data_IF_628742794190
#
_entry.id   IF_628742794190
#
_cell.length_a   1.000
_cell.length_b   1.000
_cell.length_c   1.000
_cell.angle_alpha   90.00
_cell.angle_beta   90.00
_cell.angle_gamma   90.00
#
_symmetry.space_group_name_H-M   'P 1'
#
loop_
_entity.id
_entity.type
_entity.pdbx_description
1 polymer ?
#
# COMPACT_ATOMS: atom_id res chain seq x y z
N UNK A 1 17.53 5.54 6.51
CA UNK A 1 16.50 4.97 7.60
C UNK A 1 17.15 3.32 7.83
N UNK A 2 16.44 2.78 7.10
CA UNK A 2 16.15 1.29 7.10
C UNK A 2 17.53 0.76 7.36
N UNK A 3 18.92 1.17 6.44
CA UNK A 3 20.03 0.44 7.04
C UNK A 3 20.89 1.15 8.05
N UNK A 4 20.28 1.82 8.39
CA UNK A 4 21.09 2.58 10.24
C UNK A 4 20.22 1.78 11.15
N UNK A 5 18.64 1.57 11.15
CA UNK A 5 17.77 0.56 12.16
C UNK A 5 18.00 -0.50 11.36
N UNK A 6 18.24 -1.32 10.59
CA UNK A 6 17.79 -2.46 10.04
C UNK A 6 18.47 -3.60 10.77
N UNK A 7 20.19 -3.40 11.44
CA UNK A 7 20.61 -4.47 11.58
C UNK A 7 20.35 -4.19 13.38
N UNK A 8 19.49 -2.80 13.84
CA UNK A 8 19.56 -2.98 15.71
C UNK A 8 17.60 -3.54 15.70
N UNK A 9 17.31 -4.33 14.75
CA UNK A 9 16.12 -5.19 14.60
C UNK A 9 14.45 -4.31 14.24
N UNK A 10 14.73 -2.97 13.93
CA UNK A 10 14.14 -2.55 13.67
C UNK A 10 13.60 -2.33 11.83
N UNK A 11 12.27 -2.66 11.77
CA UNK A 11 11.71 -2.78 10.43
C UNK A 11 11.15 -1.66 9.87
N UNK A 12 12.00 -1.25 8.87
CA UNK A 12 11.53 0.18 8.30
C UNK A 12 10.65 -0.14 6.65
N UNK A 13 10.05 0.06 6.26
CA UNK A 13 9.13 -0.40 4.85
C UNK A 13 8.62 1.20 4.81
N UNK A 14 8.82 1.25 2.99
CA UNK A 14 8.22 2.25 2.40
C UNK A 14 7.19 2.20 1.13
N UNK A 15 5.89 2.72 1.69
CA UNK A 15 4.82 2.36 0.79
C UNK A 15 4.75 2.97 -0.12
N UNK A 16 4.18 2.98 -1.43
CA UNK A 16 3.86 3.47 -2.59
C UNK A 16 2.27 3.08 -3.10
N UNK A 17 1.71 4.13 -2.58
CA UNK A 17 0.29 3.71 -2.71
C UNK A 17 0.05 4.62 -4.09
N UNK A 18 0.61 3.83 -5.34
CA UNK A 18 -0.33 4.60 -6.77
C UNK A 18 -1.80 4.18 -7.09
N UNK A 19 -2.56 4.76 -6.62
CA UNK A 19 -4.07 4.82 -6.85
C UNK A 19 -4.94 5.38 -6.14
N UNK A 20 -6.09 5.47 -7.00
CA UNK A 20 -7.09 6.17 -6.05
C UNK A 20 -7.66 5.17 -4.98
N UNK A 21 -7.79 6.00 -3.87
CA UNK A 21 -8.02 4.94 -2.67
C UNK A 21 -9.74 5.30 -2.60
N UNK A 22 -10.42 4.08 -2.52
CA UNK A 22 -11.68 3.85 -2.36
C UNK A 22 -12.38 4.56 -1.19
N UNK A 23 -12.77 5.82 -0.84
CA UNK A 23 -13.39 6.50 0.37
C UNK A 23 -14.47 7.19 -0.29
N UNK A 24 -15.33 7.11 0.65
CA UNK A 24 -16.52 8.43 0.27
C UNK A 24 -16.21 9.90 0.09
N UNK A 25 -15.14 10.38 0.64
CA UNK A 25 -14.72 11.59 0.14
C UNK A 25 -13.81 11.98 -1.49
N UNK A 26 -12.87 10.52 -1.71
CA UNK A 26 -12.17 10.52 -3.02
C UNK A 26 -13.40 10.63 -3.78
N UNK A 27 -14.19 9.27 -4.06
CA UNK A 27 -14.90 8.58 -5.16
C UNK A 27 -15.73 9.91 -5.98
N UNK A 28 -16.12 10.89 -5.51
CA UNK A 28 -17.17 11.73 -6.17
C UNK A 28 -16.13 12.89 -6.59
N UNK A 29 -14.74 12.89 -6.23
CA UNK A 29 -14.15 14.21 -6.79
C UNK A 29 -13.18 13.43 -7.82
N UNK A 30 -12.82 11.90 -7.92
CA UNK A 30 -11.77 11.76 -8.47
C UNK A 30 -12.68 10.35 -9.26
N UNK A 31 -12.57 10.83 -10.30
CA UNK A 31 -13.09 10.01 -11.34
C UNK A 31 -14.27 8.91 -10.82
N UNK A 32 -15.43 9.82 -10.59
CA UNK A 32 -16.68 9.37 -10.01
C UNK A 32 -17.24 8.14 -10.83
N UNK A 33 -17.07 8.27 -12.25
CA UNK A 33 -17.40 7.39 -13.46
C UNK A 33 -16.75 6.04 -13.50
N UNK A 34 -15.31 5.91 -12.95
CA UNK A 34 -14.89 4.62 -12.96
C UNK A 34 -15.24 3.79 -12.40
N UNK A 35 -14.94 2.30 -12.82
CA UNK A 35 -15.67 1.55 -12.11
C UNK A 35 -14.89 0.94 -10.87
N UNK A 36 -15.20 0.04 -10.07
CA UNK A 36 -14.77 -0.42 -8.62
C UNK A 36 -13.35 -1.02 -8.47
N UNK A 37 -13.30 -1.56 -10.18
CA UNK A 37 -11.45 -2.23 -9.90
C UNK A 37 -10.68 -1.07 -10.27
N UNK A 38 -11.25 -0.19 -10.23
CA UNK A 38 -10.05 1.51 -10.79
C UNK A 38 -9.28 1.75 -9.53
N UNK A 39 -10.07 1.24 -8.23
CA UNK A 39 -10.07 2.06 -6.61
C UNK A 39 -9.09 0.86 -5.77
N UNK A 40 -8.22 1.37 -5.17
CA UNK A 40 -7.58 0.51 -4.07
C UNK A 40 -8.97 0.41 -2.66
N UNK A 41 -9.25 -0.31 -2.42
CA UNK A 41 -9.74 -0.52 -0.86
C UNK A 41 -9.00 -0.67 0.29
N UNK A 42 -9.37 0.71 1.24
CA UNK A 42 -8.17 1.10 2.03
C UNK A 42 -8.27 -0.40 3.31
N UNK A 43 -9.60 -1.16 3.16
CA UNK A 43 -9.04 -2.24 4.41
C UNK A 43 -8.35 -3.07 3.65
N UNK A 44 -7.89 -3.32 2.21
CA UNK A 44 -6.94 -4.17 1.41
C UNK A 44 -5.16 -3.58 1.87
N UNK A 45 -5.37 -2.23 1.30
CA UNK A 45 -4.08 -1.73 1.80
C UNK A 45 -3.48 -1.89 3.22
N UNK A 46 -4.44 -2.03 4.41
CA UNK A 46 -4.29 -1.80 5.74
C UNK A 46 -3.85 -3.52 5.93
N UNK A 47 -4.15 -4.35 4.84
CA UNK A 47 -4.08 -6.14 4.82
C UNK A 47 -2.47 -5.92 4.82
N UNK A 48 -1.82 -5.43 3.80
CA UNK A 48 -0.82 -5.12 3.18
C UNK A 48 0.10 -4.86 4.18
N UNK A 49 -0.25 -3.39 4.47
CA UNK A 49 0.93 -3.07 5.70
C UNK A 49 0.88 -3.75 6.81
N UNK A 50 0.05 -4.50 7.16
CA UNK A 50 -0.39 -5.50 8.62
C UNK A 50 0.95 -6.88 8.50
N UNK A 51 0.33 -7.48 7.07
CA UNK A 51 1.88 -8.29 6.43
C UNK A 51 2.90 -8.05 6.13
N UNK A 52 3.38 -6.62 6.08
CA UNK A 52 4.47 -6.27 6.27
C UNK A 52 5.00 -6.02 7.80
N UNK A 53 4.16 -5.41 8.62
CA UNK A 53 4.72 -5.56 9.98
C UNK A 53 5.00 -6.96 10.65
N UNK A 54 4.28 -7.83 10.13
CA UNK A 54 4.89 -9.45 11.03
C UNK A 54 5.78 -10.18 9.72
N UNK A 55 6.02 -9.64 9.12
CA UNK A 55 6.96 -10.40 8.01
C UNK A 55 8.57 -10.77 8.84
N UNK A 56 8.88 -12.45 8.43
CA UNK A 56 10.04 -12.89 9.32
C UNK A 56 11.34 -11.73 8.96
N UNK A 57 12.16 -11.60 9.84
CA UNK A 57 13.22 -10.91 9.73
C UNK A 57 14.14 -11.16 8.56
N UNK A 58 14.28 -12.40 8.22
CA UNK A 58 15.16 -13.02 7.16
C UNK A 58 14.14 -12.50 5.88
N UNK A 59 13.13 -12.00 5.47
CA UNK A 59 12.57 -11.74 4.20
C UNK A 59 11.86 -10.07 4.68
N UNK A 60 12.26 -8.97 5.38
CA UNK A 60 11.54 -7.57 5.68
C UNK A 60 11.54 -7.10 3.85
N UNK A 61 10.36 -6.99 3.85
CA UNK A 61 10.24 -5.50 2.40
C UNK A 61 11.05 -4.54 3.01
N UNK A 62 11.33 -3.25 2.13
CA UNK A 62 11.64 -2.34 2.19
C UNK A 62 10.62 -1.34 1.61
N UNK A 63 10.40 -1.88 0.22
CA UNK A 63 9.39 -1.09 -0.64
C UNK A 63 8.32 -2.02 -1.19
N UNK A 64 7.27 -1.50 -1.07
CA UNK A 64 6.10 -2.86 -1.68
C UNK A 64 4.93 -1.60 -2.07
N UNK A 65 4.91 -1.40 -3.44
CA UNK A 65 4.11 -0.64 -4.31
C UNK A 65 2.72 -1.41 -4.61
N UNK A 66 1.64 -0.59 -4.53
CA UNK A 66 0.53 -1.08 -3.94
C UNK A 66 -0.57 -0.61 -5.73
N UNK A 67 -1.13 -1.42 -6.01
CA UNK A 67 -1.97 -0.59 -7.53
C UNK A 67 -2.82 -1.58 -7.36
N UNK A 68 -4.47 -1.27 -7.91
CA UNK A 68 -5.41 -1.44 -8.37
C UNK A 68 -5.17 -2.52 -9.86
N UNK A 69 -5.76 -3.62 -9.76
CA UNK A 69 -5.56 -4.35 -11.22
C UNK A 69 -6.18 -3.98 -12.04
N UNK A 70 -7.60 -3.10 -11.75
CA UNK A 70 -8.31 -2.07 -12.77
C UNK A 70 -7.78 -0.62 -13.54
N UNK A 71 -6.78 -0.17 -12.96
CA UNK A 71 -5.83 1.33 -13.63
C UNK A 71 -5.13 0.87 -14.58
N UNK A 72 -5.09 1.38 -15.73
CA UNK A 72 -3.66 1.45 -16.70
C UNK A 72 -2.76 1.56 -16.21
N UNK A 73 -1.72 0.93 -16.65
CA UNK A 73 -0.52 1.14 -15.71
C UNK A 73 0.60 2.07 -16.84
#
# INVERSE_FOLDING_TARGET
IAREFGPKGIHVAYFIIDAAIDTPRTRPYMQPDKPDDYFSKPTAIAEEMYKTVIQDKSTWSFRVELRPFGETW
#
